data_IF_519726909025
#
_entry.id   IF_519726909025
#
_cell.length_a   1.000
_cell.length_b   1.000
_cell.length_c   1.000
_cell.angle_alpha   90.00
_cell.angle_beta   90.00
_cell.angle_gamma   90.00
#
_symmetry.space_group_name_H-M   'P 1'
#
loop_
_entity.id
_entity.type
_entity.pdbx_description
1 polymer ?
#
# COMPACT_ATOMS: atom_id res chain seq x y z
N UNK A 1 35.62 10.87 16.47
CA UNK A 1 34.29 11.35 16.56
C UNK A 1 33.59 12.17 15.78
N UNK A 2 34.23 13.12 15.17
CA UNK A 2 33.58 14.11 13.72
C UNK A 2 32.81 12.57 12.53
N UNK A 3 33.68 11.61 12.33
CA UNK A 3 33.30 10.21 11.24
C UNK A 3 31.65 10.41 11.23
N UNK A 4 31.39 9.77 12.76
CA UNK A 4 30.50 9.28 13.44
C UNK A 4 29.52 9.71 13.29
N UNK A 5 29.01 11.17 13.74
CA UNK A 5 28.31 12.12 13.08
C UNK A 5 28.07 12.06 11.49
N UNK A 6 28.88 12.49 10.53
CA UNK A 6 28.59 12.10 9.26
C UNK A 6 28.06 11.16 8.75
N UNK A 7 28.20 9.78 9.27
CA UNK A 7 28.06 8.71 9.26
C UNK A 7 25.85 8.22 9.60
N UNK A 8 26.23 9.18 10.78
CA UNK A 8 24.55 8.91 11.13
C UNK A 8 24.08 9.71 10.48
N UNK A 9 24.23 11.06 9.57
CA UNK A 9 23.52 12.22 8.85
C UNK A 9 23.34 11.08 7.28
N UNK A 10 24.28 10.58 6.82
CA UNK A 10 24.14 9.64 5.85
C UNK A 10 22.81 8.79 6.37
N UNK A 11 22.89 7.93 6.84
CA UNK A 11 22.17 6.87 7.41
C UNK A 11 20.51 7.27 7.44
N UNK A 12 20.35 8.59 8.34
CA UNK A 12 18.89 9.54 8.12
C UNK A 12 18.58 10.01 6.79
N UNK A 13 19.59 10.24 6.31
CA UNK A 13 19.25 10.40 4.38
C UNK A 13 18.64 9.46 3.78
N UNK A 14 19.44 8.02 3.67
CA UNK A 14 18.90 7.59 2.58
C UNK A 14 17.43 6.45 3.56
N UNK A 15 17.11 6.69 4.96
CA UNK A 15 15.56 6.13 5.29
C UNK A 15 14.58 7.04 4.18
N UNK A 16 15.36 8.44 3.70
CA UNK A 16 14.13 8.79 3.54
C UNK A 16 13.44 8.77 1.90
N UNK A 17 14.39 7.90 1.50
CA UNK A 17 13.85 7.47 -0.14
C UNK A 17 13.80 6.11 0.03
N UNK A 18 13.49 5.82 0.91
CA UNK A 18 12.58 4.28 0.51
C UNK A 18 10.75 4.39 0.69
N UNK A 19 10.27 5.42 0.57
CA UNK A 19 8.99 5.68 0.69
C UNK A 19 8.86 4.84 -0.73
N UNK A 20 7.90 3.69 -0.53
CA UNK A 20 7.42 3.12 -2.24
C UNK A 20 5.92 3.85 -2.86
N UNK A 21 5.79 4.65 -3.98
CA UNK A 21 4.70 5.19 -4.48
C UNK A 21 3.55 4.62 -4.68
N UNK A 22 2.38 4.77 -3.85
CA UNK A 22 1.25 3.70 -3.72
C UNK A 22 -0.01 5.07 -4.65
N UNK A 23 -0.80 3.92 -5.38
CA UNK A 23 -2.04 4.49 -5.72
C UNK A 23 -3.25 4.10 -5.51
N UNK A 24 -4.20 5.08 -5.35
CA UNK A 24 -5.25 4.77 -4.69
C UNK A 24 -6.53 4.15 -5.75
N UNK A 25 -7.35 3.20 -5.82
CA UNK A 25 -7.84 2.80 -7.21
C UNK A 25 -9.35 2.49 -6.97
N UNK A 26 -10.11 3.06 -7.02
CA UNK A 26 -11.88 2.32 -6.60
C UNK A 26 -12.17 0.80 -6.93
N UNK A 27 -12.46 0.16 -6.28
CA UNK A 27 -13.18 -1.26 -7.27
C UNK A 27 -14.13 -1.51 -6.38
N UNK A 28 -15.02 -2.29 -7.35
CA UNK A 28 -16.60 -2.67 -7.00
C UNK A 28 -16.11 -3.80 -6.35
N UNK A 29 -16.61 -4.05 -5.20
CA UNK A 29 -16.97 -4.97 -4.05
C UNK A 29 -18.28 -5.87 -4.31
N UNK A 30 -18.47 -7.04 -4.37
CA UNK A 30 -19.96 -7.75 -4.79
C UNK A 30 -20.73 -7.96 -3.60
N UNK A 31 -19.96 -7.30 -2.14
CA UNK A 31 -20.40 -7.18 -0.47
C UNK A 31 -21.11 -6.17 -0.36
N UNK A 32 -22.28 -5.74 0.39
CA UNK A 32 -22.15 -4.45 1.05
C UNK A 32 -21.27 -3.67 2.02
N UNK A 33 -20.59 -3.41 2.18
CA UNK A 33 -19.55 -2.89 3.43
C UNK A 33 -18.75 -3.90 3.80
N UNK A 34 -17.59 -4.43 2.46
CA UNK A 34 -16.61 -5.23 2.64
C UNK A 34 -15.97 -5.03 4.13
N UNK A 35 -14.81 -6.18 4.30
CA UNK A 35 -14.23 -5.87 5.86
C UNK A 35 -12.94 -5.24 4.80
N UNK A 36 -11.63 -5.14 5.32
CA UNK A 36 -10.29 -4.83 4.97
C UNK A 36 -9.76 -5.87 4.47
N UNK A 37 -9.84 -6.91 4.63
CA UNK A 37 -9.21 -8.37 4.42
C UNK A 37 -10.11 -9.06 3.16
N UNK A 38 -11.62 -8.34 2.39
CA UNK A 38 -12.09 -8.99 1.50
C UNK A 38 -11.90 -7.71 0.63
N UNK A 39 -11.90 -6.86 0.86
CA UNK A 39 -11.30 -5.75 0.23
C UNK A 39 -9.38 -6.03 -0.29
N UNK A 40 -8.85 -6.14 0.32
CA UNK A 40 -7.62 -6.44 0.25
C UNK A 40 -7.43 -7.74 -0.80
N UNK A 41 -8.13 -8.52 -0.52
CA UNK A 41 -7.99 -10.36 -1.63
C UNK A 41 -8.79 -9.23 -3.13
N UNK A 42 -9.74 -8.68 -3.13
CA UNK A 42 -10.59 -8.25 -4.15
C UNK A 42 -9.55 -7.44 -5.05
N UNK A 43 -8.83 -6.44 -3.85
CA UNK A 43 -7.48 -5.59 -5.02
C UNK A 43 -6.62 -6.56 -5.64
N UNK A 44 -6.54 -7.45 -4.51
CA UNK A 44 -5.16 -8.37 -4.77
C UNK A 44 -5.52 -8.90 -6.32
N UNK A 45 -6.40 -9.50 -6.42
CA UNK A 45 -7.33 -10.35 -7.22
C UNK A 45 -7.66 -9.51 -8.71
N UNK A 46 -7.86 -8.03 -8.73
CA UNK A 46 -7.84 -7.11 -10.16
C UNK A 46 -5.92 -6.37 -10.25
N UNK A 47 -5.68 -6.48 -9.59
CA UNK A 47 -4.37 -5.45 -10.05
C UNK A 47 -3.00 -6.42 -9.78
N UNK A 48 -2.86 -7.21 -9.05
CA UNK A 48 -1.80 -8.24 -8.55
C UNK A 48 -2.54 -9.81 -9.31
N UNK A 49 -3.45 -10.41 -9.89
CA UNK A 49 -3.41 -11.17 -9.74
C UNK A 49 -3.53 -12.27 -8.75
N UNK A 50 -4.10 -11.83 -7.76
CA UNK A 50 -3.66 -12.96 -6.38
C UNK A 50 -2.64 -12.60 -5.49
N UNK A 51 -1.66 -11.86 -5.46
CA UNK A 51 -0.64 -11.08 -4.68
C UNK A 51 -1.06 -10.60 -3.95
N UNK A 52 -1.05 -10.20 -2.51
CA UNK A 52 -1.45 -9.45 -1.35
C UNK A 52 0.21 -8.08 -0.99
N UNK A 53 0.61 -9.18 -1.91
CA UNK A 53 2.20 -8.19 -1.07
C UNK A 53 2.26 -6.93 -2.17
N UNK A 54 1.77 -6.98 -3.26
CA UNK A 54 1.62 -5.40 -4.04
C UNK A 54 0.15 -5.06 -3.43
N UNK A 55 -0.74 -4.72 -2.31
CA UNK A 55 -1.52 -4.23 -1.90
C UNK A 55 -1.15 -3.54 -0.68
N UNK A 56 -0.38 -2.57 -0.48
CA UNK A 56 -0.12 -2.02 0.54
C UNK A 56 -1.02 -2.01 1.78
N UNK A 57 -2.77 -1.93 1.59
CA UNK A 57 -4.22 -1.14 1.93
C UNK A 57 -5.07 -1.67 1.20
N UNK A 58 -6.11 -1.81 2.03
CA UNK A 58 -7.41 -2.00 1.23
C UNK A 58 -8.43 -1.59 2.32
N UNK A 59 -9.41 -0.85 2.05
CA UNK A 59 -10.50 -0.06 2.53
C UNK A 59 -11.80 -0.05 2.12
N UNK A 60 -13.06 -0.35 2.74
CA UNK A 60 -14.07 -0.03 2.62
C UNK A 60 -14.17 1.67 2.42
N UNK A 61 -14.39 1.99 0.90
CA UNK A 61 -14.74 3.48 0.54
C UNK A 61 -16.68 3.75 0.58
N UNK A 62 -17.08 2.82 0.25
CA UNK A 62 -18.81 2.91 0.13
C UNK A 62 -19.07 1.55 0.06
N UNK A 63 -20.37 1.48 0.30
CA UNK A 63 -21.67 0.35 -0.15
C UNK A 63 -21.21 -0.07 -1.18
N UNK A 64 -20.40 -1.61 -1.51
CA UNK A 64 -20.36 -2.38 -2.83
C UNK A 64 -19.18 -1.47 -3.04
N UNK A 65 -17.94 -0.61 -2.39
CA UNK A 65 -16.46 -0.25 -3.18
C UNK A 65 -15.51 -0.62 -1.96
N UNK A 66 -14.06 -1.10 -2.76
CA UNK A 66 -13.11 -0.76 -1.88
C UNK A 66 -12.06 0.22 -2.34
N UNK A 67 -11.12 0.59 -1.68
CA UNK A 67 -10.65 1.88 -1.94
C UNK A 67 -8.87 0.53 -1.92
N UNK A 68 -8.34 0.91 -3.42
CA UNK A 68 -7.61 0.14 -3.02
C UNK A 68 -5.85 0.76 -3.28
N UNK A 69 -5.09 0.22 -2.09
CA UNK A 69 -3.69 1.54 -2.21
C UNK A 69 -2.96 0.20 -2.73
N UNK A 70 -2.04 0.49 -3.82
CA UNK A 70 -1.71 -0.41 -4.51
C UNK A 70 0.09 0.13 -5.01
N UNK A 71 0.89 -0.76 -4.74
CA UNK A 71 2.24 -0.66 -4.25
C UNK A 71 2.79 -0.29 -5.87
N UNK A 72 3.45 0.90 -6.13
CA UNK A 72 4.45 1.10 -7.39
C UNK A 72 5.34 0.96 -7.15
N UNK A 73 6.20 0.28 -8.02
CA UNK A 73 7.76 0.80 -8.07
C UNK A 73 8.36 0.46 -9.19
#
# INVERSE_FOLDING_TARGET
MKFYIVFCLFVVLLINFAAAEETEEPIRHAKKNPSEGECKKACADAFANGDQSKIAKAENFKDYYCNCHIIIH
#
